data_IF_714272159780
#
_entry.id   IF_714272159780
#
_cell.length_a   1.000
_cell.length_b   1.000
_cell.length_c   1.000
_cell.angle_alpha   90.00
_cell.angle_beta   90.00
_cell.angle_gamma   90.00
#
_symmetry.space_group_name_H-M   'P 1'
#
loop_
_entity.id
_entity.type
_entity.pdbx_description
1 polymer ?
#
# COMPACT_ATOMS: atom_id res chain seq x y z
N UNK A 1 -7.17 11.58 22.49
CA UNK A 1 -5.89 10.55 21.74
C UNK A 1 -6.03 9.44 20.64
N UNK A 2 -7.19 9.41 20.88
CA UNK A 2 -7.73 8.07 19.30
C UNK A 2 -7.47 8.20 18.18
N UNK A 3 -7.77 9.66 18.12
CA UNK A 3 -7.74 10.13 16.44
C UNK A 3 -6.18 9.89 15.39
N UNK A 4 -5.15 9.58 16.40
CA UNK A 4 -3.91 9.12 15.23
C UNK A 4 -4.36 7.59 15.08
N UNK A 5 -4.36 6.60 15.58
CA UNK A 5 -4.48 5.32 15.75
C UNK A 5 -5.16 4.99 14.62
N UNK A 6 -6.95 5.75 13.97
CA UNK A 6 -7.87 5.29 13.29
C UNK A 6 -7.23 5.48 12.34
N UNK A 7 -6.73 6.62 12.41
CA UNK A 7 -5.90 7.45 10.76
C UNK A 7 -5.18 6.49 10.39
N UNK A 8 -4.16 6.18 11.32
CA UNK A 8 -2.67 5.19 11.16
C UNK A 8 -3.32 3.54 9.97
N UNK A 9 -4.73 2.88 10.83
CA UNK A 9 -5.04 1.88 10.39
C UNK A 9 -6.03 1.84 9.09
N UNK A 10 -6.38 3.46 8.93
CA UNK A 10 -6.92 3.78 7.61
C UNK A 10 -5.61 3.28 6.60
N UNK A 11 -4.62 4.32 6.73
CA UNK A 11 -3.95 4.48 6.09
C UNK A 11 -2.83 2.98 5.39
N UNK A 12 -2.97 1.76 6.48
CA UNK A 12 -2.43 0.40 6.40
C UNK A 12 -3.42 -0.12 5.44
N UNK A 13 -4.81 0.42 5.84
CA UNK A 13 -6.16 -0.21 4.80
C UNK A 13 -6.14 0.31 3.08
N UNK A 14 -5.50 1.27 3.06
CA UNK A 14 -5.23 2.02 1.79
C UNK A 14 -4.10 1.84 1.50
N UNK A 15 -2.99 1.43 1.88
CA UNK A 15 -1.58 0.57 1.37
C UNK A 15 -2.13 -1.04 0.92
N UNK A 16 -3.13 -1.78 1.54
CA UNK A 16 -3.48 -3.01 1.14
C UNK A 16 -4.21 -2.67 -0.14
N UNK A 17 -5.00 -1.08 -0.42
CA UNK A 17 -5.82 -0.95 -1.72
C UNK A 17 -5.73 -1.60 -2.78
N UNK A 18 -4.43 -1.76 -3.09
CA UNK A 18 -3.76 -2.32 -4.81
C UNK A 18 -3.59 -3.54 -4.70
N UNK A 19 -3.50 -4.45 -3.34
CA UNK A 19 -3.45 -5.85 -3.47
C UNK A 19 -4.98 -6.53 -3.56
N UNK A 20 -6.20 -5.68 -3.00
CA UNK A 20 -7.22 -6.04 -3.14
C UNK A 20 -7.64 -6.12 -4.74
N UNK A 21 -6.93 -5.08 -5.28
CA UNK A 21 -7.65 -5.12 -6.66
C UNK A 21 -6.76 -6.21 -7.55
N UNK A 22 -5.62 -6.81 -7.28
CA UNK A 22 -5.05 -7.71 -7.95
C UNK A 22 -5.37 -9.07 -7.12
N UNK A 23 -6.05 -9.31 -6.17
CA UNK A 23 -6.76 -10.39 -6.28
C UNK A 23 -8.09 -10.80 -6.45
N UNK A 24 -8.61 -9.44 -6.96
CA UNK A 24 -9.65 -9.64 -7.97
C UNK A 24 -9.68 -9.87 -8.61
N UNK A 25 -8.79 -9.08 -9.71
CA UNK A 25 -8.31 -9.46 -10.92
C UNK A 25 -7.84 -11.44 -11.32
N UNK A 26 -6.97 -11.64 -10.43
CA UNK A 26 -6.37 -13.10 -10.37
C UNK A 26 -7.87 -14.08 -10.01
N UNK A 27 -8.37 -13.73 -9.31
CA UNK A 27 -9.35 -14.36 -8.64
C UNK A 27 -10.69 -14.16 -9.19
N UNK A 28 -11.39 -13.28 -10.20
CA UNK A 28 -12.63 -13.73 -10.17
C UNK A 28 -12.52 -14.61 -11.77
N UNK A 29 -13.54 -15.54 -11.33
CA UNK A 29 -13.81 -16.67 -12.12
C UNK A 29 -14.96 -16.02 -13.18
N UNK A 30 -14.94 -15.54 -13.97
CA UNK A 30 -16.36 -15.26 -14.88
C UNK A 30 -16.60 -16.36 -15.84
N UNK A 31 -17.60 -16.97 -15.64
CA UNK A 31 -17.84 -18.22 -16.63
C UNK A 31 -18.55 -17.01 -17.92
N UNK A 32 -18.30 -17.13 -18.51
CA UNK A 32 -17.98 -16.65 -19.62
C UNK A 32 -18.25 -17.89 -20.51
N UNK A 33 -19.79 -17.89 -21.15
CA UNK A 33 -20.57 -18.94 -21.94
C UNK A 33 -21.15 -18.60 -23.39
N UNK A 34 -20.10 -18.49 -24.56
CA UNK A 34 -20.34 -18.00 -25.61
C UNK A 34 -21.37 -18.69 -26.49
N UNK A 35 -22.23 -19.82 -25.79
CA UNK A 35 -23.18 -21.37 -26.20
C UNK A 35 -24.06 -20.96 -26.18
N UNK A 36 -25.05 -21.65 -27.21
CA UNK A 36 -26.79 -21.48 -27.41
C UNK A 36 -27.05 -22.14 -26.11
N UNK A 37 -26.51 -23.23 -25.47
CA UNK A 37 -27.33 -24.36 -24.45
C UNK A 37 -26.62 -23.62 -23.20
N UNK A 38 -26.36 -22.18 -22.56
CA UNK A 38 -25.60 -22.26 -21.50
C UNK A 38 -27.19 -21.22 -20.62
N UNK A 39 -27.99 -22.73 -19.99
CA UNK A 39 -28.10 -22.28 -18.02
C UNK A 39 -27.32 -21.43 -17.35
N UNK A 40 -28.48 -20.82 -16.79
CA UNK A 40 -27.66 -19.33 -16.13
C UNK A 40 -27.46 -20.31 -14.73
N UNK A 41 -26.07 -20.49 -14.46
CA UNK A 41 -25.32 -21.53 -13.60
C UNK A 41 -26.22 -20.15 -12.42
N UNK A 42 -27.22 -20.47 -11.50
CA UNK A 42 -28.00 -19.95 -10.27
C UNK A 42 -27.00 -18.78 -9.29
N UNK A 43 -27.48 -17.62 -9.32
CA UNK A 43 -26.45 -16.93 -8.88
C UNK A 43 -25.85 -17.19 -7.08
N UNK A 44 -26.91 -18.35 -6.92
CA UNK A 44 -26.03 -19.03 -5.33
C UNK A 44 -24.90 -19.28 -5.48
N UNK A 45 -24.37 -20.22 -6.97
CA UNK A 45 -23.26 -20.86 -7.13
C UNK A 45 -22.63 -19.90 -7.45
N UNK A 46 -22.39 -18.68 -8.39
CA UNK A 46 -21.86 -17.69 -8.94
C UNK A 46 -21.00 -16.89 -7.43
N UNK A 47 -21.41 -16.93 -6.39
CA UNK A 47 -21.39 -16.28 -5.67
C UNK A 47 -20.67 -17.40 -4.29
N UNK A 48 -20.67 -17.95 -4.53
CA UNK A 48 -20.43 -19.27 -3.59
C UNK A 48 -18.73 -19.13 -4.38
N UNK A 49 -18.94 -19.13 -5.55
CA UNK A 49 -17.13 -19.48 -6.54
C UNK A 49 -16.21 -18.42 -6.43
N UNK A 50 -17.02 -17.24 -6.10
CA UNK A 50 -16.25 -15.90 -6.46
C UNK A 50 -16.39 -14.78 -4.65
N UNK A 51 -16.39 -16.02 -3.91
CA UNK A 51 -16.82 -15.16 -2.20
C UNK A 51 -15.46 -14.11 -2.41
N UNK A 52 -14.18 -14.65 -2.67
CA UNK A 52 -13.15 -14.38 -2.32
C UNK A 52 -12.82 -12.35 -2.69
N UNK A 53 -13.27 -12.67 -4.22
CA UNK A 53 -13.44 -11.33 -4.71
C UNK A 53 -14.44 -10.39 -4.47
N UNK A 54 -15.13 -11.44 -4.35
CA UNK A 54 -16.76 -10.67 -3.51
C UNK A 54 -16.26 -9.71 -2.03
N UNK A 55 -15.46 -10.22 -1.07
CA UNK A 55 -14.98 -9.50 0.05
C UNK A 55 -14.02 -8.84 -0.08
N UNK A 56 -13.38 -8.76 -1.03
CA UNK A 56 -12.28 -7.76 -1.32
C UNK A 56 -12.49 -6.45 -2.25
N UNK A 57 -14.06 -6.73 -2.86
CA UNK A 57 -14.46 -5.64 -3.85
C UNK A 57 -15.08 -4.77 -2.40
N UNK A 58 -15.69 -5.19 -1.26
CA UNK A 58 -16.43 -4.93 -0.34
C UNK A 58 -14.93 -3.67 0.11
N UNK A 59 -13.94 -4.52 0.80
CA UNK A 59 -12.64 -3.77 1.20
C UNK A 59 -12.20 -3.01 0.48
N UNK A 60 -12.06 -2.73 -0.93
CA UNK A 60 -11.64 -1.90 -1.90
C UNK A 60 -12.53 -1.22 -1.54
N UNK A 61 -13.96 -0.87 -1.45
CA UNK A 61 -14.77 0.42 -1.49
C UNK A 61 -14.71 0.81 -0.39
N UNK A 62 -14.34 0.37 0.66
CA UNK A 62 -13.39 0.86 2.06
C UNK A 62 -12.39 1.76 2.24
N UNK A 63 -11.17 1.10 1.65
CA UNK A 63 -10.21 1.97 1.26
C UNK A 63 -10.33 3.28 0.54
N UNK A 64 -11.25 3.33 -0.47
CA UNK A 64 -11.70 4.67 -1.11
C UNK A 64 -12.75 5.49 -0.13
N UNK A 65 -13.26 5.15 0.79
CA UNK A 65 -13.93 5.72 1.78
C UNK A 65 -12.43 6.50 2.65
N UNK A 66 -11.78 5.54 3.27
CA UNK A 66 -10.60 6.30 4.20
C UNK A 66 -9.74 6.93 3.24
N UNK A 67 -9.88 7.06 1.23
CA UNK A 67 -8.77 7.65 0.77
C UNK A 67 -9.76 9.00 1.30
N UNK A 68 -10.66 9.02 0.67
CA UNK A 68 -11.41 10.61 0.55
C UNK A 68 -11.57 11.35 2.40
N UNK A 69 -11.54 10.55 2.75
CA UNK A 69 -11.08 10.96 4.21
C UNK A 69 -9.80 11.70 4.78
N UNK A 70 -9.15 10.76 3.74
CA UNK A 70 -7.38 11.31 4.83
C UNK A 70 -7.17 11.85 4.04
N UNK A 71 -7.39 12.48 2.26
CA UNK A 71 -7.08 13.46 1.20
C UNK A 71 -7.67 15.22 2.20
N UNK A 72 -8.72 14.63 2.60
CA UNK A 72 -9.30 16.18 3.47
C UNK A 72 -9.18 16.58 4.73
N UNK A 73 -8.32 15.34 5.06
CA UNK A 73 -7.57 15.88 6.67
C UNK A 73 -5.71 16.39 5.88
N UNK A 74 -5.37 15.83 4.76
CA UNK A 74 -3.89 16.22 4.26
C UNK A 74 -4.18 17.32 3.55
N UNK A 75 -5.39 17.59 3.15
CA UNK A 75 -5.45 18.95 2.49
C UNK A 75 -5.87 20.83 3.35
N UNK A 76 -5.66 20.29 5.06
CA UNK A 76 -5.78 21.21 5.58
C UNK A 76 -4.27 21.01 6.86
N UNK A 77 -3.39 20.24 5.83
CA UNK A 77 -1.79 20.87 6.10
C UNK A 77 -1.38 21.79 5.16
N UNK A 78 -1.62 23.21 5.12
CA UNK A 78 -1.80 24.50 4.75
C UNK A 78 -0.08 24.30 5.19
N UNK A 79 0.69 24.69 3.88
CA UNK A 79 1.92 24.75 4.41
C UNK A 79 2.67 25.40 5.62
N UNK A 80 2.97 24.28 6.25
CA UNK A 80 3.53 24.98 6.82
C UNK A 80 5.39 25.30 6.74
N UNK A 81 5.41 26.38 7.11
CA UNK A 81 6.63 26.85 6.59
C UNK A 81 8.00 25.98 7.12
N UNK A 82 8.21 25.30 6.40
CA UNK A 82 9.18 24.23 7.18
C UNK A 82 11.00 25.44 6.74
N UNK A 83 10.66 25.91 8.02
CA UNK A 83 12.10 26.50 8.31
C UNK A 83 13.37 25.70 8.02
N UNK A 84 14.11 26.06 6.90
CA UNK A 84 15.19 25.45 6.87
C UNK A 84 16.07 25.61 7.93
N UNK A 85 16.22 25.20 8.79
CA UNK A 85 17.35 25.22 9.57
C UNK A 85 18.58 24.57 9.70
N UNK A 86 19.03 24.22 8.40
CA UNK A 86 20.74 23.75 7.82
C UNK A 86 20.27 23.51 6.57
N UNK A 87 21.20 24.27 5.33
CA UNK A 87 21.44 23.17 3.69
C UNK A 87 22.52 22.47 4.16
N UNK A 88 22.22 21.38 4.24
CA UNK A 88 23.53 20.37 3.68
C UNK A 88 23.44 19.94 2.05
N UNK A 89 24.81 20.02 1.99
CA UNK A 89 25.33 19.61 0.27
C UNK A 89 25.15 17.63 0.21
N UNK A 90 24.15 18.12 -0.96
CA UNK A 90 23.68 16.56 -1.20
C UNK A 90 24.88 15.62 -1.12
N UNK A 91 26.47 16.11 -0.90
CA UNK A 91 27.48 15.11 -0.94
C UNK A 91 27.64 15.03 0.20
N UNK A 92 26.76 15.28 1.56
CA UNK A 92 26.89 14.59 2.84
C UNK A 92 26.12 13.26 2.74
N UNK A 93 25.37 12.93 2.35
CA UNK A 93 24.67 11.61 2.35
C UNK A 93 25.51 10.67 1.94
N UNK A 94 26.22 11.00 0.73
CA UNK A 94 27.61 10.33 0.66
C UNK A 94 28.72 9.85 1.14
N UNK A 95 28.98 11.00 1.87
CA UNK A 95 30.38 11.32 2.66
C UNK A 95 29.99 10.16 4.00
N UNK A 96 28.64 10.94 4.46
CA UNK A 96 27.81 9.76 5.58
C UNK A 96 28.01 8.40 5.37
N UNK A 97 27.62 7.60 4.01
CA UNK A 97 27.82 6.67 3.64
C UNK A 97 29.02 6.23 3.84
N UNK A 98 29.68 6.37 3.04
CA UNK A 98 31.08 6.01 3.36
C UNK A 98 31.66 6.02 4.85
N UNK A 99 31.62 7.12 5.35
CA UNK A 99 31.78 7.19 6.82
C UNK A 99 31.55 6.05 7.85
N UNK A 100 30.15 5.96 7.70
CA UNK A 100 29.50 4.98 8.52
C UNK A 100 29.20 3.97 7.98
N UNK A 101 29.51 3.45 6.73
CA UNK A 101 29.42 2.01 6.09
C UNK A 101 30.46 1.47 6.03
N UNK A 102 31.35 2.15 4.73
CA UNK A 102 32.60 1.80 4.64
C UNK A 102 33.87 1.64 4.94
N UNK A 103 33.97 2.78 6.31
CA UNK A 103 35.16 3.20 6.94
C UNK A 103 35.12 1.91 8.51
N UNK A 104 34.00 1.51 8.49
CA UNK A 104 33.81 0.38 9.57
C UNK A 104 34.31 -0.90 9.08
N UNK A 105 33.91 -1.24 7.59
CA UNK A 105 33.99 -1.91 7.09
C UNK A 105 35.71 -2.64 6.16
N UNK A 106 35.73 -1.24 6.04
CA UNK A 106 37.68 -1.53 6.04
C UNK A 106 38.34 -1.05 7.04
N UNK A 107 38.09 -1.21 8.08
CA UNK A 107 38.92 -0.72 9.43
C UNK A 107 38.74 -2.59 9.93
N UNK A 108 37.79 -3.33 9.36
CA UNK A 108 38.18 -4.71 9.79
C UNK A 108 38.52 -5.17 8.15
N UNK A 109 39.96 -4.81 8.40
CA UNK A 109 41.20 -5.27 7.32
C UNK A 109 41.19 -6.88 8.52
N UNK A 110 41.56 -7.77 7.70
CA UNK A 110 41.55 -8.87 8.33
C UNK A 110 43.13 -9.12 8.84
N UNK A 111 43.44 -8.63 9.71
CA UNK A 111 44.41 -9.05 10.84
C UNK A 111 43.80 -10.60 11.45
N UNK A 112 44.13 -11.40 10.97
CA UNK A 112 44.03 -12.68 11.55
C UNK A 112 43.09 -13.78 11.53
N UNK A 113 42.51 -14.46 10.69
CA UNK A 113 42.26 -15.98 11.24
C UNK A 113 41.82 -16.38 9.40
#
# INVERSE_FOLDING_TARGET
>A
MQRNTYNKVGLYILSLAMLFVFIIILTAKIPFCFTSDCSFIGLKKLVLTNIVPIVCFVFFLFSIYFYKRLKNITKYNGQDSVKITSCQSENYESLTFLATYIVPFMGFSFEDM
#
